data_IF_772643583339
#
_entry.id   IF_772643583339
#
_cell.length_a   1.000
_cell.length_b   1.000
_cell.length_c   1.000
_cell.angle_alpha   90.00
_cell.angle_beta   90.00
_cell.angle_gamma   90.00
#
_symmetry.space_group_name_H-M   'P 1'
#
loop_
_entity.id
_entity.type
_entity.pdbx_description
1 polymer ?
#
# COMPACT_ATOMS: atom_id res chain seq x y z
N UNK A 1 22.73 -3.54 -8.35
CA UNK A 1 24.01 -3.27 -9.43
C UNK A 1 23.25 -3.99 -10.48
N UNK A 2 23.00 -3.18 -11.30
CA UNK A 2 22.40 -4.07 -12.71
C UNK A 2 21.54 -2.88 -13.60
N UNK A 3 22.41 -2.24 -14.22
CA UNK A 3 22.09 -1.35 -15.79
C UNK A 3 22.26 -2.49 -16.69
N UNK A 4 21.18 -2.22 -17.44
CA UNK A 4 21.83 -2.15 -19.44
C UNK A 4 20.41 -2.39 -20.11
N UNK A 5 20.19 -1.11 -20.50
CA UNK A 5 19.95 -0.71 -21.93
C UNK A 5 18.73 -1.64 -22.79
N UNK A 6 17.60 -0.70 -23.24
CA UNK A 6 16.77 -0.84 -24.15
C UNK A 6 17.44 -0.75 -25.62
N UNK A 7 17.19 -2.04 -26.47
CA UNK A 7 17.33 -2.48 -27.77
C UNK A 7 16.60 -2.43 -28.62
N UNK A 8 15.73 -1.23 -29.51
CA UNK A 8 14.41 -1.08 -30.67
C UNK A 8 14.95 -2.16 -31.29
N UNK A 9 13.69 -2.36 -31.87
CA UNK A 9 13.50 -3.46 -33.01
C UNK A 9 12.28 -2.66 -33.58
N UNK A 10 12.34 -2.20 -34.91
CA UNK A 10 11.02 -1.85 -35.56
C UNK A 10 10.23 -2.95 -36.27
N UNK A 11 9.30 -2.29 -36.93
CA UNK A 11 8.20 -3.21 -37.43
C UNK A 11 8.61 -4.30 -38.42
N UNK A 12 7.98 -5.14 -39.35
CA UNK A 12 7.61 -4.88 -40.64
C UNK A 12 6.04 -5.71 -40.88
N UNK A 13 4.99 -5.01 -41.86
CA UNK A 13 3.69 -5.42 -42.27
C UNK A 13 3.50 -6.19 -43.28
N UNK A 14 2.58 -7.15 -43.55
CA UNK A 14 2.06 -7.51 -44.79
C UNK A 14 1.04 -8.42 -44.47
N UNK A 15 -0.14 -8.11 -44.63
CA UNK A 15 -1.14 -8.38 -46.07
C UNK A 15 -1.42 -9.52 -46.57
N UNK A 16 -2.02 -10.10 -46.81
CA UNK A 16 -3.40 -9.72 -47.76
C UNK A 16 -4.04 -10.99 -47.61
N UNK A 17 -6.06 -10.28 -47.54
CA UNK A 17 -6.57 -10.77 -48.37
C UNK A 17 -7.68 -11.94 -48.27
N UNK A 18 -8.87 -12.87 -48.88
CA UNK A 18 -10.11 -11.97 -49.07
C UNK A 18 -11.19 -12.77 -48.61
N UNK A 19 -12.42 -12.73 -48.85
CA UNK A 19 -13.95 -12.61 -49.30
C UNK A 19 -14.96 -13.33 -48.17
N UNK A 20 -15.94 -11.94 -47.75
CA UNK A 20 -17.17 -11.61 -48.49
C UNK A 20 -17.79 -12.56 -49.32
N UNK A 21 -18.89 -12.64 -48.19
CA UNK A 21 -20.62 -13.35 -48.61
C UNK A 21 -21.70 -11.89 -47.41
N UNK A 22 -22.63 -11.13 -48.53
CA UNK A 22 -23.42 -10.53 -48.16
C UNK A 22 -24.83 -11.14 -48.04
N UNK A 23 -26.04 -10.57 -47.01
CA UNK A 23 -26.68 -9.77 -46.70
C UNK A 23 -27.65 -9.93 -45.85
N UNK A 24 -28.26 -9.16 -45.08
CA UNK A 24 -29.81 -8.91 -45.16
C UNK A 24 -30.39 -8.06 -43.99
N UNK A 25 -31.00 -6.91 -44.55
CA UNK A 25 -32.21 -6.19 -43.42
C UNK A 25 -32.53 -6.26 -42.39
N UNK A 26 -32.72 -5.02 -41.48
CA UNK A 26 -33.63 -5.61 -39.88
C UNK A 26 -33.31 -3.98 -38.89
N UNK A 27 -34.21 -3.26 -39.86
CA UNK A 27 -34.47 -2.09 -39.16
C UNK A 27 -35.05 -2.66 -37.70
N UNK A 28 -34.81 -1.71 -36.81
CA UNK A 28 -35.72 -1.11 -35.61
C UNK A 28 -34.99 -0.35 -34.93
N UNK A 29 -35.06 0.91 -35.52
CA UNK A 29 -34.74 2.05 -34.38
C UNK A 29 -35.82 2.25 -33.68
N UNK A 30 -35.53 2.48 -32.13
CA UNK A 30 -36.43 2.74 -30.95
C UNK A 30 -35.37 3.57 -30.40
N UNK A 31 -35.67 4.85 -30.70
CA UNK A 31 -35.27 6.13 -29.99
C UNK A 31 -36.36 6.78 -28.87
N UNK A 32 -35.98 6.59 -27.80
CA UNK A 32 -36.68 7.16 -26.78
C UNK A 32 -35.58 8.33 -25.93
N UNK A 33 -36.36 9.78 -26.56
CA UNK A 33 -35.58 11.16 -25.80
C UNK A 33 -36.90 11.76 -25.34
N UNK A 34 -36.89 11.99 -24.23
CA UNK A 34 -37.57 13.31 -23.65
C UNK A 34 -36.69 13.30 -22.21
N UNK A 35 -36.14 14.19 -22.14
CA UNK A 35 -36.45 15.77 -21.71
C UNK A 35 -36.93 15.68 -20.05
N UNK A 36 -36.21 16.45 -19.20
CA UNK A 36 -36.66 17.20 -18.46
C UNK A 36 -36.19 16.72 -16.45
N UNK A 37 -35.18 16.99 -16.12
CA UNK A 37 -34.99 18.17 -14.96
C UNK A 37 -33.54 17.99 -14.24
N UNK A 38 -32.88 19.73 -15.07
CA UNK A 38 -31.69 19.75 -14.09
C UNK A 38 -31.62 19.91 -12.67
N UNK A 39 -31.31 19.12 -12.01
CA UNK A 39 -31.11 19.30 -10.49
C UNK A 39 -29.15 20.15 -10.71
N UNK A 40 -29.14 21.28 -10.57
CA UNK A 40 -27.86 21.76 -10.20
C UNK A 40 -27.22 20.94 -8.66
N UNK A 41 -26.37 19.83 -9.42
CA UNK A 41 -25.73 18.86 -8.88
C UNK A 41 -24.39 19.60 -8.19
N UNK A 42 -24.96 19.41 -6.71
CA UNK A 42 -23.77 19.81 -5.50
C UNK A 42 -22.53 19.65 -6.34
N UNK A 43 -21.49 20.47 -6.32
CA UNK A 43 -19.69 19.89 -6.27
C UNK A 43 -20.31 18.98 -5.62
N UNK A 44 -19.83 17.51 -5.85
CA UNK A 44 -18.84 16.65 -5.40
C UNK A 44 -17.88 16.91 -4.43
N UNK A 45 -17.51 17.41 -3.38
CA UNK A 45 -16.90 17.67 -2.61
C UNK A 45 -15.75 16.90 -2.19
N UNK A 46 -14.89 16.91 -2.82
CA UNK A 46 -13.39 16.48 -2.71
C UNK A 46 -13.46 15.25 -1.36
N UNK A 47 -13.09 13.96 -1.23
CA UNK A 47 -13.64 13.05 0.20
C UNK A 47 -12.02 13.30 0.46
N UNK A 48 -10.97 13.52 0.16
CA UNK A 48 -9.51 13.26 0.37
C UNK A 48 -8.82 14.56 0.86
N UNK A 49 -9.38 15.48 0.37
CA UNK A 49 -8.59 16.64 0.76
C UNK A 49 -9.07 17.85 2.02
N UNK A 50 -10.50 16.77 2.46
CA UNK A 50 -11.05 16.89 3.98
C UNK A 50 -10.82 16.14 5.40
N UNK A 51 -9.69 15.12 4.24
CA UNK A 51 -9.65 13.73 6.06
C UNK A 51 -8.69 14.54 7.14
N UNK A 52 -9.59 15.07 8.09
CA UNK A 52 -9.15 15.83 9.37
C UNK A 52 -8.19 14.77 9.59
N UNK A 53 -7.86 15.52 11.05
CA UNK A 53 -6.52 14.65 11.59
C UNK A 53 -6.97 13.17 12.22
N UNK A 54 -6.19 12.09 11.93
CA UNK A 54 -7.08 10.92 12.28
C UNK A 54 -6.62 10.67 13.97
N UNK A 55 -5.90 11.48 14.61
CA UNK A 55 -6.13 11.33 16.38
C UNK A 55 -7.51 11.59 16.69
N UNK A 56 -8.21 12.57 16.08
CA UNK A 56 -9.40 13.19 16.32
C UNK A 56 -10.48 11.50 16.14
N UNK A 57 -10.10 10.42 15.24
CA UNK A 57 -10.92 9.60 15.16
C UNK A 57 -10.06 8.15 15.91
N UNK A 58 -9.28 8.75 17.05
CA UNK A 58 -8.81 7.64 17.64
C UNK A 58 -7.34 6.88 17.17
N UNK A 59 -6.59 7.71 16.07
CA UNK A 59 -5.43 7.02 15.64
C UNK A 59 -4.25 7.20 16.85
N UNK A 60 -3.61 6.25 16.84
CA UNK A 60 -2.09 6.39 17.52
C UNK A 60 -0.98 6.78 16.52
N UNK A 61 -0.65 8.36 16.91
CA UNK A 61 0.56 8.40 16.26
C UNK A 61 1.96 8.57 16.03
N UNK A 62 3.00 7.59 15.00
CA UNK A 62 4.11 7.60 15.68
C UNK A 62 4.90 8.77 14.64
N UNK A 63 5.87 9.98 15.14
CA UNK A 63 6.55 10.77 14.24
C UNK A 63 8.05 10.66 14.71
N UNK A 64 8.96 9.95 13.73
CA UNK A 64 10.22 10.05 13.93
C UNK A 64 10.84 8.85 13.06
N UNK A 65 12.01 8.19 13.32
CA UNK A 65 12.77 7.02 12.51
C UNK A 65 12.23 6.03 12.97
N UNK A 66 11.88 5.31 12.03
CA UNK A 66 11.53 3.71 12.15
C UNK A 66 12.83 2.86 11.24
N UNK A 67 12.54 1.31 11.35
CA UNK A 67 12.74 0.73 10.65
C UNK A 67 11.92 -0.74 10.29
N UNK A 68 12.01 -1.33 8.94
CA UNK A 68 11.58 -2.82 8.99
C UNK A 68 12.40 -4.08 8.57
N UNK A 69 12.27 -5.02 8.98
CA UNK A 69 13.09 -6.41 8.50
C UNK A 69 12.04 -7.17 8.07
N UNK A 70 12.55 -7.90 7.41
CA UNK A 70 11.88 -9.18 6.81
C UNK A 70 11.95 -10.61 8.05
N UNK A 71 12.59 -10.36 8.77
CA UNK A 71 12.31 -11.29 10.17
C UNK A 71 12.20 -10.54 11.30
N UNK A 72 10.75 -10.60 12.21
CA UNK A 72 10.65 -10.33 13.49
C UNK A 72 11.50 -10.47 14.35
N UNK A 73 12.05 -8.82 14.50
CA UNK A 73 13.40 -9.43 15.78
C UNK A 73 13.54 -9.97 16.91
N UNK A 74 13.98 -10.58 17.85
CA UNK A 74 13.81 -11.18 19.33
C UNK A 74 14.03 -10.10 19.82
N UNK A 75 12.75 -10.41 21.50
CA UNK A 75 12.44 -9.24 21.99
C UNK A 75 14.28 -8.79 22.74
N UNK A 76 14.91 -9.56 23.10
CA UNK A 76 16.58 -8.87 23.48
C UNK A 76 16.98 -8.43 22.11
N UNK A 77 16.83 -8.38 21.09
CA UNK A 77 17.55 -7.67 20.18
C UNK A 77 16.89 -5.93 20.35
N UNK A 78 15.09 -6.40 20.44
CA UNK A 78 14.56 -5.00 20.79
C UNK A 78 14.88 -4.09 22.03
N UNK A 79 14.99 -4.68 22.71
CA UNK A 79 16.31 -4.44 24.07
C UNK A 79 17.16 -3.41 23.90
N UNK A 80 18.25 -4.53 23.07
CA UNK A 80 19.70 -3.84 22.84
C UNK A 80 19.35 -2.13 22.10
N UNK A 81 18.38 -2.55 21.24
CA UNK A 81 18.74 -1.43 20.04
C UNK A 81 17.72 -0.01 20.91
N UNK A 82 16.61 -0.59 21.97
CA UNK A 82 16.00 0.31 22.28
C UNK A 82 17.07 1.81 22.75
N UNK A 83 16.76 2.70 23.41
CA UNK A 83 17.75 4.09 22.79
C UNK A 83 18.67 4.34 22.88
N UNK A 84 19.40 3.10 22.19
CA UNK A 84 21.03 2.96 21.36
C UNK A 84 21.07 2.93 19.90
N UNK A 85 19.33 2.89 19.11
CA UNK A 85 19.15 3.37 17.95
C UNK A 85 18.86 4.62 17.43
N UNK A 86 18.87 5.13 16.98
CA UNK A 86 17.55 6.33 16.33
C UNK A 86 16.30 5.90 16.26
N UNK A 87 15.94 4.77 15.93
CA UNK A 87 14.95 4.22 15.33
C UNK A 87 13.33 4.52 17.15
N UNK A 88 12.10 4.46 16.72
CA UNK A 88 11.12 4.33 17.87
C UNK A 88 10.18 3.57 16.99
N UNK A 89 9.96 3.06 16.27
CA UNK A 89 9.32 2.40 15.75
C UNK A 89 9.49 1.52 14.50
N UNK A 90 8.98 -0.03 14.51
CA UNK A 90 9.28 -1.39 14.46
C UNK A 90 8.21 -1.91 12.89
N UNK A 91 8.52 -1.81 11.36
CA UNK A 91 7.71 -2.65 10.52
C UNK A 91 7.88 -3.47 10.46
N UNK A 92 6.71 -4.94 11.16
CA UNK A 92 6.50 -5.86 11.41
C UNK A 92 5.29 -6.63 10.00
N UNK A 93 5.96 -7.96 9.72
CA UNK A 93 5.27 -8.64 8.42
C UNK A 93 3.90 -9.38 9.21
N UNK A 94 2.95 -8.86 9.45
CA UNK A 94 2.17 -9.75 9.88
C UNK A 94 1.43 -11.04 9.24
N UNK A 95 1.19 -10.87 7.69
CA UNK A 95 0.88 -12.10 6.88
C UNK A 95 0.95 -11.94 5.84
N UNK A 96 -0.31 -12.24 4.77
CA UNK A 96 -0.19 -12.10 3.33
C UNK A 96 0.43 -13.15 2.58
N UNK A 97 -0.17 -13.84 1.85
CA UNK A 97 0.51 -15.16 0.98
C UNK A 97 1.76 -14.65 0.29
N UNK A 98 2.40 -13.50 -0.07
CA UNK A 98 3.22 -13.13 -0.40
C UNK A 98 4.92 -12.21 0.42
N UNK A 99 4.40 -12.67 1.65
CA UNK A 99 5.46 -12.49 2.80
C UNK A 99 6.37 -13.21 2.39
N UNK A 100 7.47 -12.28 2.13
CA UNK A 100 9.11 -12.65 1.64
C UNK A 100 9.48 -13.93 3.10
N UNK A 101 9.68 -13.55 4.21
CA UNK A 101 9.78 -14.04 5.33
C UNK A 101 8.58 -15.07 5.98
N UNK A 102 8.25 -16.14 5.69
CA UNK A 102 7.21 -17.10 6.15
C UNK A 102 6.65 -16.83 7.27
N UNK A 103 7.57 -17.55 8.25
CA UNK A 103 8.21 -17.91 9.15
C UNK A 103 8.38 -16.38 10.42
N UNK A 104 7.85 -16.35 11.16
CA UNK A 104 8.05 -15.00 11.95
C UNK A 104 8.04 -15.81 13.32
N UNK A 105 9.23 -16.38 13.74
CA UNK A 105 9.08 -17.13 15.10
C UNK A 105 8.90 -16.16 15.99
N UNK A 106 9.45 -14.71 16.14
CA UNK A 106 9.08 -14.08 17.62
C UNK A 106 7.80 -13.48 17.54
N UNK A 107 7.32 -13.29 16.66
CA UNK A 107 5.72 -12.40 15.92
C UNK A 107 4.94 -12.92 16.84
N UNK A 108 4.64 -12.90 18.16
CA UNK A 108 3.16 -12.85 18.73
C UNK A 108 3.01 -12.22 19.52
N UNK A 109 1.57 -12.25 20.73
CA UNK A 109 1.05 -10.73 21.48
C UNK A 109 1.88 -11.01 22.30
N UNK A 110 2.50 -11.54 23.10
CA UNK A 110 3.56 -11.74 24.21
C UNK A 110 5.01 -10.71 23.43
N UNK A 111 5.09 -11.03 22.33
CA UNK A 111 6.05 -10.20 21.95
C UNK A 111 5.81 -8.88 21.38
N UNK A 112 4.59 -8.44 21.08
CA UNK A 112 3.76 -7.29 20.62
C UNK A 112 3.79 -6.32 22.12
N UNK A 113 3.13 -6.57 22.93
CA UNK A 113 3.24 -6.09 24.61
C UNK A 113 4.69 -6.01 25.04
N UNK A 114 5.31 -6.68 24.66
CA UNK A 114 6.66 -6.88 25.24
C UNK A 114 7.68 -5.61 24.77
N UNK A 115 7.62 -4.99 23.17
CA UNK A 115 8.67 -4.09 22.52
C UNK A 115 7.71 -2.65 22.80
N UNK A 116 6.30 -2.93 22.92
CA UNK A 116 5.58 -1.90 23.16
C UNK A 116 5.83 -0.95 24.72
N UNK A 117 5.73 -2.10 25.54
CA UNK A 117 6.35 -1.71 26.64
C UNK A 117 7.92 -1.36 26.65
N UNK A 118 8.76 -1.27 25.94
CA UNK A 118 10.00 -0.91 25.81
C UNK A 118 9.50 0.43 25.02
N UNK A 119 8.40 1.23 24.76
CA UNK A 119 8.26 2.39 24.32
C UNK A 119 8.48 1.96 22.45
N UNK A 120 8.35 0.56 21.69
CA UNK A 120 8.62 0.97 20.39
C UNK A 120 6.91 0.87 19.90
N UNK A 121 7.07 1.30 19.28
CA UNK A 121 6.06 1.52 17.81
C UNK A 121 6.04 0.79 16.75
N UNK A 122 4.58 0.74 16.33
CA UNK A 122 4.87 -1.11 15.30
C UNK A 122 4.00 -0.45 14.29
N UNK A 123 4.48 -0.87 12.88
CA UNK A 123 3.88 -0.66 11.67
C UNK A 123 3.59 -2.03 10.66
N UNK A 124 2.49 -2.05 11.12
CA UNK A 124 2.05 -3.70 10.50
C UNK A 124 1.76 -3.82 9.10
N UNK A 125 2.48 -4.65 8.49
CA UNK A 125 2.56 -4.65 7.16
C UNK A 125 1.87 -6.15 6.93
N UNK A 126 1.33 -5.88 5.70
CA UNK A 126 0.39 -6.89 5.10
C UNK A 126 0.88 -7.36 3.75
N UNK A 127 1.51 -8.74 3.34
CA UNK A 127 1.81 -8.70 2.09
C UNK A 127 1.24 -9.76 1.06
N UNK A 128 -0.19 -8.79 0.32
CA UNK A 128 -1.43 -9.87 0.25
C UNK A 128 -0.82 -10.20 -1.36
N UNK A 129 -1.77 -10.10 -2.18
CA UNK A 129 -1.94 -10.62 -3.65
C UNK A 129 -1.32 -9.56 -4.25
N UNK A 130 -0.46 -9.44 -5.32
CA UNK A 130 0.22 -8.58 -5.97
C UNK A 130 -0.26 -8.04 -7.23
N UNK A 131 0.06 -6.79 -7.62
CA UNK A 131 -0.58 -6.36 -9.45
C UNK A 131 -0.51 -7.45 -10.68
N UNK A 132 -1.69 -7.21 -11.47
CA UNK A 132 -1.28 -8.25 -12.31
C UNK A 132 -0.09 -7.88 -13.19
N UNK A 133 0.78 -6.85 -13.09
CA UNK A 133 1.73 -5.99 -13.90
C UNK A 133 3.03 -6.12 -12.57
N UNK A 134 2.71 -6.64 -11.53
CA UNK A 134 3.95 -6.62 -10.40
C UNK A 134 5.32 -6.78 -11.38
N UNK A 135 6.27 -5.82 -11.43
CA UNK A 135 7.58 -5.90 -11.64
C UNK A 135 8.84 -6.85 -11.13
N UNK A 136 8.43 -6.99 -10.08
CA UNK A 136 9.43 -8.17 -9.12
C UNK A 136 9.08 -9.23 -9.63
N UNK A 137 10.57 -10.14 -10.20
CA UNK A 137 10.10 -11.26 -10.67
C UNK A 137 9.49 -12.85 -9.42
N UNK A 138 10.52 -12.38 -8.01
CA UNK A 138 10.07 -13.09 -7.12
C UNK A 138 8.14 -13.28 -6.65
N UNK A 139 7.67 -12.15 -7.00
CA UNK A 139 6.54 -11.32 -7.04
C UNK A 139 5.25 -11.76 -7.65
N UNK A 140 5.93 -12.34 -9.13
CA UNK A 140 5.23 -12.73 -10.08
C UNK A 140 4.03 -13.91 -9.51
N UNK A 141 4.20 -14.77 -8.86
CA UNK A 141 3.42 -15.98 -9.15
C UNK A 141 2.49 -15.62 -7.60
N UNK A 142 2.48 -14.39 -7.19
CA UNK A 142 1.54 -13.27 -6.23
C UNK A 142 0.29 -12.56 -6.78
N UNK A 143 0.53 -12.56 -8.31
CA UNK A 143 -0.30 -11.51 -8.70
C UNK A 143 -1.87 -12.10 -9.27
N UNK A 144 -2.57 -11.18 -8.90
CA UNK A 144 -3.87 -11.21 -8.78
C UNK A 144 -4.04 -11.44 -10.18
N UNK A 145 -5.31 -12.44 -10.74
CA UNK A 145 -6.25 -12.05 -12.05
C UNK A 145 -6.89 -10.78 -12.17
N UNK A 146 -7.17 -10.75 -13.20
CA UNK A 146 -8.24 -9.49 -13.87
C UNK A 146 -9.40 -9.77 -12.77
N UNK A 147 -10.24 -11.52 -12.37
CA UNK A 147 -11.14 -11.87 -12.33
C UNK A 147 -11.29 -11.49 -10.66
N UNK A 148 -12.85 -10.50 -10.26
CA UNK A 148 -12.92 -10.57 -8.95
C UNK A 148 -11.63 -9.56 -7.90
N UNK A 149 -11.15 -8.73 -8.47
CA UNK A 149 -10.37 -7.95 -7.86
C UNK A 149 -10.54 -7.13 -6.67
N UNK A 150 -11.77 -6.93 -6.73
CA UNK A 150 -12.69 -6.45 -5.35
C UNK A 150 -12.83 -7.14 -4.56
N UNK A 151 -13.34 -8.65 -4.59
CA UNK A 151 -13.41 -9.62 -3.98
C UNK A 151 -12.87 -9.79 -2.96
N UNK A 152 -11.52 -10.13 -3.69
CA UNK A 152 -10.12 -11.13 -2.97
C UNK A 152 -9.42 -9.93 -2.39
N UNK A 153 -9.32 -8.56 -2.63
CA UNK A 153 -9.36 -7.39 -1.41
C UNK A 153 -9.96 -7.99 -0.42
N UNK A 154 -11.35 -7.40 -0.89
CA UNK A 154 -11.90 -8.01 0.98
C UNK A 154 -11.49 -8.75 1.74
N UNK A 155 -11.38 -10.14 1.03
CA UNK A 155 -11.09 -11.58 1.72
C UNK A 155 -9.56 -11.16 2.60
N UNK A 156 -8.64 -10.59 1.40
CA UNK A 156 -7.70 -10.02 2.48
C UNK A 156 -7.15 -9.16 3.35
N UNK A 157 -8.27 -7.92 3.06
CA UNK A 157 -8.46 -6.92 3.90
C UNK A 157 -8.70 -7.67 5.45
N UNK A 158 -9.80 -8.31 5.98
CA UNK A 158 -10.20 -9.27 6.46
C UNK A 158 -9.15 -10.22 7.17
N UNK A 159 -8.19 -10.52 6.37
CA UNK A 159 -7.14 -11.61 6.57
C UNK A 159 -6.03 -10.65 7.01
N UNK A 160 -5.95 -9.75 7.07
CA UNK A 160 -4.88 -8.50 7.70
C UNK A 160 -5.47 -8.34 8.43
N UNK A 161 -6.76 -7.77 9.13
CA UNK A 161 -7.41 -7.62 10.59
C UNK A 161 -7.34 -8.40 11.41
N UNK A 162 -7.12 -10.07 10.96
CA UNK A 162 -7.67 -11.00 11.80
C UNK A 162 -5.90 -11.10 12.43
N UNK A 163 -5.08 -11.26 11.28
CA UNK A 163 -3.80 -10.86 11.56
C UNK A 163 -3.38 -9.95 13.07
N UNK A 164 -3.42 -8.97 12.95
CA UNK A 164 -3.48 -7.80 13.46
C UNK A 164 -4.46 -7.58 14.74
N UNK A 165 -5.30 -8.27 14.90
CA UNK A 165 -5.77 -9.23 16.10
C UNK A 165 -5.39 -10.37 16.66
N UNK A 166 -4.90 -11.04 15.98
CA UNK A 166 -4.20 -11.93 16.74
C UNK A 166 -3.01 -11.97 17.52
N UNK A 167 -2.71 -11.03 17.19
CA UNK A 167 -1.55 -10.04 17.88
C UNK A 167 -1.45 -9.09 18.63
N UNK A 168 -2.71 -8.66 19.04
CA UNK A 168 -3.11 -7.86 20.37
C UNK A 168 -3.40 -6.76 19.83
N UNK A 169 -3.24 -6.21 18.55
CA UNK A 169 -3.52 -4.97 18.11
C UNK A 169 -5.09 -4.75 18.12
N UNK A 170 -5.48 -3.32 18.41
CA UNK A 170 -6.61 -3.12 18.99
C UNK A 170 -7.07 -2.42 17.50
N UNK A 171 -8.70 -1.62 17.76
CA UNK A 171 -9.06 -0.86 16.97
C UNK A 171 -8.41 0.35 17.21
N UNK A 172 -8.33 1.20 15.84
CA UNK A 172 -7.65 2.43 15.52
C UNK A 172 -5.71 2.23 15.60
N UNK A 173 -6.15 0.81 14.96
CA UNK A 173 -4.65 1.12 14.96
C UNK A 173 -4.46 0.91 13.06
N UNK A 174 -3.35 1.35 12.21
CA UNK A 174 -3.11 1.04 11.36
C UNK A 174 -2.74 -0.27 10.74
N UNK A 175 -2.85 -0.51 9.67
CA UNK A 175 -2.09 -1.76 9.00
C UNK A 175 -2.08 -1.53 7.44
N UNK A 176 -0.81 -1.75 7.00
CA UNK A 176 -0.40 -1.07 5.84
C UNK A 176 -0.38 -2.60 4.70
N UNK A 177 -0.95 -2.13 3.47
CA UNK A 177 -1.12 -3.45 2.06
C UNK A 177 0.15 -3.20 1.56
N UNK A 178 0.93 -4.06 1.65
CA UNK A 178 2.32 -4.11 0.65
C UNK A 178 1.85 -4.26 -0.63
N UNK A 179 2.03 -3.16 -1.54
CA UNK A 179 2.22 -3.62 -2.99
C UNK A 179 3.30 -3.42 -3.85
N UNK A 180 4.08 -3.95 -4.25
CA UNK A 180 5.37 -3.82 -4.40
C UNK A 180 5.24 -3.54 -6.48
N UNK A 181 6.16 -2.51 -6.43
CA UNK A 181 6.68 -2.11 -8.03
C UNK A 181 5.46 -2.64 -8.89
N UNK A 182 4.62 -2.39 -10.00
CA UNK A 182 3.76 -2.69 -10.95
C UNK A 182 4.07 -1.42 -11.93
N UNK A 183 3.86 -2.08 -13.37
CA UNK A 183 3.43 -1.16 -14.53
C UNK A 183 1.96 -0.29 -14.13
N UNK A 184 1.60 0.53 -13.45
CA UNK A 184 0.75 1.47 -13.65
C UNK A 184 0.20 2.50 -14.77
N UNK A 185 1.26 2.58 -16.22
CA UNK A 185 1.00 2.84 -17.43
C UNK A 185 -0.33 1.68 -18.33
N UNK A 186 0.01 0.74 -18.27
CA UNK A 186 -0.91 -0.61 -17.97
C UNK A 186 -2.47 -0.26 -17.58
N UNK A 187 -3.56 0.46 -18.18
CA UNK A 187 -4.44 0.87 -17.82
C UNK A 187 -5.71 -0.08 -17.08
N UNK A 188 -5.51 -1.57 -17.76
CA UNK A 188 -5.97 -2.73 -17.09
C UNK A 188 -5.72 -3.21 -16.03
N UNK A 189 -4.36 -3.02 -15.81
CA UNK A 189 -3.47 -3.62 -14.48
C UNK A 189 -4.07 -3.02 -13.71
N UNK A 190 -4.08 -0.96 -14.00
CA UNK A 190 -3.95 -0.14 -12.99
C UNK A 190 -5.25 -0.43 -12.15
N UNK A 191 -6.76 -0.31 -13.34
CA UNK A 191 -7.74 -0.44 -12.87
C UNK A 191 -8.01 -1.72 -11.80
N UNK A 192 -7.48 -3.27 -12.39
CA UNK A 192 -7.47 -4.08 -11.28
C UNK A 192 -6.56 -4.21 -10.24
N UNK A 193 -5.91 -3.73 -10.25
CA UNK A 193 -5.10 -2.61 -8.49
C UNK A 193 -5.83 -2.05 -8.08
N UNK A 194 -5.85 -1.10 -8.42
CA UNK A 194 -7.01 -0.06 -7.68
C UNK A 194 -8.31 -0.66 -6.98
N UNK A 195 -9.07 -1.35 -7.69
CA UNK A 195 -10.63 -2.33 -7.32
C UNK A 195 -9.93 -3.49 -6.00
N UNK A 196 -8.63 -4.12 -6.26
CA UNK A 196 -8.50 -4.78 -5.11
C UNK A 196 -8.05 -3.81 -3.99
N UNK A 197 -7.06 -2.87 -4.46
CA UNK A 197 -6.84 -1.73 -2.77
C UNK A 197 -8.16 -1.40 -1.72
N UNK A 198 -9.29 -1.05 -3.47
CA UNK A 198 -10.74 -0.07 -2.15
C UNK A 198 -11.33 -1.77 -1.90
N UNK A 199 -11.41 -2.59 -2.09
CA UNK A 199 -11.86 -3.86 -1.57
C UNK A 199 -11.03 -4.01 -0.24
N UNK A 200 -9.36 -4.02 -0.20
CA UNK A 200 -8.98 -3.95 1.05
C UNK A 200 -8.91 -3.31 1.82
N UNK A 201 -9.27 -1.55 1.75
CA UNK A 201 -9.81 -0.55 2.38
C UNK A 201 -10.72 -0.88 3.21
N UNK A 202 -11.96 -1.36 2.30
CA UNK A 202 -13.24 -1.47 3.08
C UNK A 202 -13.64 -2.33 3.77
N UNK A 203 -12.27 -3.38 3.75
CA UNK A 203 -12.58 -4.54 4.76
C UNK A 203 -12.11 -4.21 6.06
N UNK A 204 -10.38 -3.80 5.83
CA UNK A 204 -9.60 -2.95 7.23
C UNK A 204 -10.82 -1.87 7.94
N UNK A 205 -11.01 -0.62 7.20
CA UNK A 205 -12.17 0.10 7.65
C UNK A 205 -13.31 -0.18 7.95
N UNK A 206 -14.14 -1.31 8.23
CA UNK A 206 -15.13 -1.82 8.17
C UNK A 206 -14.83 -2.26 9.68
N UNK A 207 -14.16 -2.80 10.18
CA UNK A 207 -13.08 -3.51 11.22
C UNK A 207 -13.32 -2.21 12.17
N UNK A 208 -12.55 -1.00 11.57
CA UNK A 208 -12.20 -0.43 12.56
C UNK A 208 -10.86 -0.09 12.74
N UNK A 209 -10.27 -0.41 11.49
CA UNK A 209 -8.57 -0.02 11.85
C UNK A 209 -8.50 1.14 10.14
N UNK A 210 -7.16 1.68 10.15
CA UNK A 210 -6.52 2.58 9.37
C UNK A 210 -6.05 1.77 8.15
N UNK A 211 -6.48 1.36 6.66
CA UNK A 211 -5.69 1.18 5.81
C UNK A 211 -4.65 2.10 5.18
N UNK A 212 -3.64 1.60 5.37
CA UNK A 212 -2.39 2.04 5.07
C UNK A 212 -1.76 1.29 3.71
N UNK A 213 -1.14 1.91 2.63
CA UNK A 213 -0.46 1.14 1.81
C UNK A 213 1.14 1.87 1.39
N UNK A 214 1.27 0.95 1.35
CA UNK A 214 2.96 0.64 0.81
C UNK A 214 3.53 0.35 -0.91
N UNK A 215 4.22 0.94 -1.08
CA UNK A 215 4.69 0.52 -2.53
C UNK A 215 5.99 1.57 -2.88
N UNK A 216 6.16 1.37 -4.20
CA UNK A 216 7.30 2.53 -4.71
C UNK A 216 6.63 3.84 -4.92
N UNK A 217 7.44 4.69 -4.99
CA UNK A 217 6.73 6.03 -5.41
C UNK A 217 6.65 6.75 -6.88
N UNK A 218 7.15 6.03 -7.59
CA UNK A 218 7.30 5.88 -9.15
C UNK A 218 5.86 5.09 -10.01
N UNK A 219 5.49 4.04 -8.60
CA UNK A 219 4.53 3.08 -9.36
C UNK A 219 2.80 3.53 -8.52
N UNK A 220 2.69 2.27 -7.61
CA UNK A 220 1.58 2.29 -6.68
C UNK A 220 1.41 3.51 -5.81
N UNK A 221 2.36 4.65 -5.21
CA UNK A 221 1.94 5.87 -4.78
C UNK A 221 1.26 6.73 -5.83
N UNK A 222 2.37 7.12 -6.87
CA UNK A 222 1.72 8.06 -7.97
C UNK A 222 0.02 7.40 -8.77
N UNK A 223 0.25 5.86 -8.80
CA UNK A 223 -1.02 5.61 -9.09
C UNK A 223 -2.03 5.85 -8.07
N UNK A 224 -1.75 5.77 -6.60
CA UNK A 224 -2.69 6.58 -5.84
C UNK A 224 -3.14 7.86 -5.72
N UNK A 225 -2.05 8.59 -5.84
CA UNK A 225 -2.20 10.18 -6.21
C UNK A 225 -3.03 10.68 -7.14
N UNK A 226 -2.44 9.84 -8.39
CA UNK A 226 -3.74 9.98 -9.71
C UNK A 226 -5.05 9.54 -9.36
N UNK A 227 -5.33 8.17 -8.59
CA UNK A 227 -6.63 8.38 -8.14
C UNK A 227 -7.50 9.32 -7.34
N UNK A 228 -6.29 10.29 -6.47
CA UNK A 228 -6.86 11.02 -5.31
C UNK A 228 -7.47 12.44 -6.46
N UNK A 229 -6.44 12.66 -7.10
CA UNK A 229 -6.89 13.67 -8.22
C UNK A 229 -7.64 13.28 -9.03
N UNK A 230 -8.06 12.66 -9.09
CA UNK A 230 -9.48 11.79 -9.94
C UNK A 230 -10.93 11.41 -9.13
N UNK A 231 -10.73 11.74 -7.59
CA UNK A 231 -12.08 12.02 -7.40
C UNK A 231 -12.60 10.44 -6.92
N UNK A 232 -11.25 9.34 -6.85
CA UNK A 232 -11.56 8.26 -6.40
C UNK A 232 -11.92 7.94 -5.27
N UNK A 233 -12.66 7.02 -4.85
CA UNK A 233 -13.05 6.81 -3.22
C UNK A 233 -12.79 5.70 -2.69
N UNK A 234 -12.97 5.32 -1.56
CA UNK A 234 -12.45 3.85 -1.01
C UNK A 234 -10.80 3.75 -0.80
N UNK A 235 -9.84 4.95 -1.20
CA UNK A 235 -8.64 5.33 -1.17
C UNK A 235 -7.70 4.65 0.40
N UNK A 236 -6.25 3.88 0.40
CA UNK A 236 -5.90 4.26 1.59
C UNK A 236 -6.05 5.54 2.37
N UNK A 237 -5.63 5.30 3.74
CA UNK A 237 -5.74 6.68 4.48
C UNK A 237 -3.88 6.56 5.22
N UNK A 238 -3.17 6.35 5.05
CA UNK A 238 -1.61 6.25 4.80
C UNK A 238 -1.44 6.48 3.92
N UNK A 239 0.00 6.54 3.32
CA UNK A 239 0.94 6.15 2.41
C UNK A 239 2.09 6.03 2.69
N UNK A 240 3.01 4.76 2.27
CA UNK A 240 3.91 4.76 2.76
C UNK A 240 5.20 4.34 1.39
N UNK A 241 5.88 5.52 1.30
CA UNK A 241 6.63 5.28 -0.04
C UNK A 241 7.61 5.02 0.21
N UNK A 242 8.64 4.45 -0.65
CA UNK A 242 9.71 3.78 -0.94
C UNK A 242 10.56 4.83 -2.08
N UNK A 243 11.42 5.38 -1.93
CA UNK A 243 12.32 6.31 -2.62
C UNK A 243 13.67 6.41 -1.83
N UNK A 244 14.43 5.39 -2.45
CA UNK A 244 15.77 5.32 -1.66
C UNK A 244 16.77 6.24 -2.44
N UNK A 245 18.01 6.58 -1.56
CA UNK A 245 19.02 7.36 -2.46
C UNK A 245 18.71 8.37 -2.16
N UNK A 246 17.32 9.53 -1.31
CA UNK A 246 17.16 10.54 -1.30
C UNK A 246 17.15 10.85 0.46
N UNK A 247 17.46 12.30 0.44
CA UNK A 247 17.35 12.53 1.62
C UNK A 247 15.94 12.31 2.52
N UNK A 248 15.67 11.92 4.35
CA UNK A 248 14.65 11.86 4.53
C UNK A 248 13.69 12.49 4.74
N UNK A 249 12.71 12.38 4.13
CA UNK A 249 11.39 13.70 4.27
C UNK A 249 10.04 12.75 4.00
N UNK A 250 9.07 13.58 4.29
CA UNK A 250 7.78 13.06 4.33
C UNK A 250 6.72 13.49 3.62
N UNK A 251 7.65 15.14 2.62
CA UNK A 251 6.83 16.21 2.10
C UNK A 251 7.26 15.95 0.96
N UNK A 252 8.65 15.91 0.69
CA UNK A 252 9.83 15.49 -0.63
C UNK A 252 9.56 14.70 -1.29
N UNK A 253 8.46 14.56 -2.11
CA UNK A 253 8.15 13.00 -3.19
C UNK A 253 7.29 14.19 -4.47
N UNK A 254 8.10 13.92 -5.40
CA UNK A 254 7.59 14.37 -6.58
C UNK A 254 6.41 14.01 -7.25
N UNK A 255 6.06 12.95 -6.74
CA UNK A 255 4.82 11.89 -7.22
C UNK A 255 4.05 12.20 -6.06
N UNK A 256 4.06 13.07 -5.10
CA UNK A 256 2.89 13.23 -3.97
C UNK A 256 2.83 14.86 -3.70
N UNK A 257 1.53 15.37 -4.09
CA UNK A 257 1.37 17.16 -3.74
C UNK A 257 1.57 17.40 -2.46
N UNK A 258 2.54 18.19 -2.12
CA UNK A 258 2.84 18.71 -0.62
C UNK A 258 1.72 18.67 0.37
N UNK A 259 0.82 18.73 0.08
CA UNK A 259 -0.43 19.39 0.55
C UNK A 259 -1.21 17.87 0.65
N UNK A 260 -1.16 17.02 -0.21
CA UNK A 260 -2.23 15.88 -0.37
C UNK A 260 -2.09 14.37 1.06
N UNK A 261 -2.90 13.99 1.69
CA UNK A 261 -2.23 13.05 2.75
C UNK A 261 -1.78 13.42 4.26
N UNK A 262 -2.30 14.61 4.13
CA UNK A 262 -2.01 15.82 5.45
C UNK A 262 -2.90 15.50 6.15
N UNK A 263 -2.98 15.84 7.73
CA UNK A 263 -1.75 15.76 8.52
C UNK A 263 -1.89 14.17 8.63
N UNK A 264 -0.36 13.72 9.12
CA UNK A 264 -0.03 12.71 9.62
C UNK A 264 -0.52 11.25 8.67
N UNK A 265 -0.19 11.33 7.69
CA UNK A 265 -0.82 9.90 6.83
C UNK A 265 0.48 9.76 6.10
N UNK A 266 1.93 10.11 6.46
CA UNK A 266 2.90 9.39 5.37
C UNK A 266 3.84 8.68 5.66
N UNK A 267 4.62 7.90 5.04
CA UNK A 267 6.07 7.26 5.70
C UNK A 267 6.89 7.42 4.51
N UNK A 268 8.49 7.30 4.52
CA UNK A 268 8.89 7.42 3.79
C UNK A 268 9.73 6.28 3.93
N UNK A 269 9.99 5.23 3.27
CA UNK A 269 11.31 4.14 3.14
C UNK A 269 12.70 4.80 2.68
N UNK A 270 13.75 5.43 2.97
CA UNK A 270 14.54 6.27 2.44
C UNK A 270 15.74 5.18 1.81
N UNK A 271 15.91 4.13 3.05
CA UNK A 271 17.49 3.59 2.78
C UNK A 271 17.17 2.10 3.00
N UNK A 272 17.38 1.42 1.99
CA UNK A 272 16.90 0.20 1.97
C UNK A 272 18.09 -0.78 1.88
N UNK A 273 18.03 -1.63 2.27
CA UNK A 273 19.04 -3.30 2.75
C UNK A 273 20.40 -2.73 3.37
N UNK A 274 20.24 -1.92 4.17
CA UNK A 274 21.30 -1.60 5.07
C UNK A 274 21.73 -2.36 6.20
N UNK A 275 22.71 -2.82 6.54
CA UNK A 275 22.82 -3.23 8.16
C UNK A 275 23.72 -2.16 8.69
N UNK A 276 22.84 -2.30 10.03
CA UNK A 276 23.24 -1.32 11.48
C UNK A 276 23.44 -2.24 12.50
N UNK A 277 24.15 -1.75 13.51
CA UNK A 277 24.91 -2.44 14.93
C UNK A 277 24.44 -1.25 15.60
N UNK A 278 23.63 -1.86 16.86
CA UNK A 278 23.18 -1.00 17.56
C UNK A 278 22.78 -2.02 18.93
N UNK A 279 23.66 -1.50 20.57
CA UNK A 279 23.89 -2.36 21.43
C UNK A 279 24.44 -3.85 21.34
N UNK A 280 25.31 -3.82 20.40
CA UNK A 280 25.65 -4.86 19.91
C UNK A 280 24.93 -6.15 18.90
N UNK A 281 23.85 -5.67 18.94
CA UNK A 281 23.04 -6.52 18.44
C UNK A 281 23.21 -5.85 16.72
N UNK A 282 23.26 -6.69 15.24
CA UNK A 282 23.46 -6.52 14.11
C UNK A 282 21.98 -6.75 13.55
N UNK A 283 21.21 -5.87 12.64
CA UNK A 283 20.31 -6.22 11.56
C UNK A 283 20.56 -6.06 10.85
N UNK A 284 19.78 -6.79 9.14
CA UNK A 284 19.85 -5.83 8.27
C UNK A 284 18.52 -5.39 8.30
N UNK A 285 18.48 -4.17 7.74
CA UNK A 285 16.97 -3.36 7.69
C UNK A 285 16.94 -2.61 6.93
N UNK A 286 15.72 -1.83 6.71
CA UNK A 286 15.10 -0.51 5.53
C UNK A 286 15.10 0.32 6.26
N UNK A 287 15.24 1.60 6.52
CA UNK A 287 15.41 2.83 7.04
C UNK A 287 13.96 3.64 6.89
N UNK A 288 13.04 3.78 7.86
CA UNK A 288 11.97 4.50 7.49
C UNK A 288 11.65 5.99 8.54
N UNK A 289 11.28 7.14 7.73
CA UNK A 289 10.67 8.50 8.16
C UNK A 289 9.28 7.95 8.16
N UNK A 290 8.44 8.15 9.57
CA UNK A 290 7.37 8.18 10.03
C UNK A 290 6.42 9.42 10.38
N UNK A 291 5.30 9.68 9.58
CA UNK A 291 4.51 10.67 10.21
C UNK A 291 3.25 10.00 9.82
N UNK A 292 2.78 9.11 10.53
CA UNK A 292 1.51 8.74 10.13
C UNK A 292 1.01 7.56 11.48
N UNK A 293 -0.22 6.61 11.44
CA UNK A 293 -0.62 5.89 12.14
C UNK A 293 0.12 5.29 12.39
N UNK A 294 -0.29 3.99 13.52
CA UNK A 294 0.72 3.13 14.30
C UNK A 294 -0.20 2.41 14.47
N UNK A 295 0.18 0.86 14.92
CA UNK A 295 -0.55 -0.11 15.93
C UNK A 295 -0.97 0.60 17.24
N UNK A 296 -2.42 0.48 17.37
CA UNK A 296 -2.48 0.39 19.23
C UNK A 296 -2.63 -0.89 19.64
N UNK A 297 -1.51 -0.48 20.62
CA UNK A 297 -1.42 -1.98 21.88
C UNK A 297 -2.08 -1.66 23.41
N UNK A 298 -3.05 -2.21 23.70
CA UNK A 298 -3.14 -2.23 24.63
C UNK A 298 -3.15 -2.17 26.52
#
# INVERSE_FOLDING_TARGET
>A
MWHKNHIIRRAAVSFTALMAITALAGSDAVRAQAAGAADPGRHASDPDSKRGDPRLAGAEIFRGQAFDTCHTPSASVMRAWAGRSPFGAAGVYIGGRARACPNQPYLNSSWVRAVDRMGWKLLPVYVGSQSPCVEAPRKRRYAMTHTAPTQRGLREGRDAVASAKRLGMAKHSAVYLDMEAYDNSSTRCAATTLRFIQGWNRAVRAAGYYPGFYSSSDSGIEHMEGARKAGRSNLPEALWFARWRTPASVDDNKYLDATAWQPHRRIHQYDGNVTRTYGGQRLSIDRNLVDAPVAVVP
#
